data_IF_658954888390
#
_entry.id   IF_658954888390
#
_cell.length_a   1.000
_cell.length_b   1.000
_cell.length_c   1.000
_cell.angle_alpha   90.00
_cell.angle_beta   90.00
_cell.angle_gamma   90.00
#
_symmetry.space_group_name_H-M   'P 1'
#
loop_
_entity.id
_entity.type
_entity.pdbx_description
1 polymer ?
#
# COMPACT_ATOMS: atom_id res chain seq x y z
N UNK A 1 11.76 -8.72 28.22
CA UNK A 1 10.44 -9.01 27.94
C UNK A 1 10.59 -8.70 26.54
N UNK A 2 10.01 -9.31 25.00
CA UNK A 2 10.08 -8.61 24.08
C UNK A 2 8.93 -7.90 22.92
N UNK A 3 8.99 -6.69 22.83
CA UNK A 3 7.87 -6.51 22.27
C UNK A 3 8.20 -7.02 20.69
N UNK A 4 7.17 -7.82 20.32
CA UNK A 4 7.09 -8.41 19.60
C UNK A 4 5.93 -8.06 18.20
N UNK A 5 6.28 -6.54 17.56
CA UNK A 5 5.67 -5.56 17.15
C UNK A 5 5.99 -6.15 15.32
N UNK A 6 5.67 -6.84 14.55
CA UNK A 6 6.33 -6.58 13.27
C UNK A 6 4.87 -5.78 12.20
N UNK A 7 3.73 -5.20 13.10
CA UNK A 7 2.49 -5.23 12.64
C UNK A 7 2.22 -3.13 12.34
N UNK A 8 1.83 -3.05 11.32
CA UNK A 8 2.05 -1.49 10.38
C UNK A 8 0.70 -1.05 11.70
N UNK A 9 0.98 -0.47 12.33
CA UNK A 9 -0.39 -0.17 13.84
C UNK A 9 -0.87 1.29 13.28
N UNK A 10 -1.83 1.88 14.36
CA UNK A 10 -2.37 3.37 14.38
C UNK A 10 -0.68 4.56 15.01
N UNK A 11 -0.36 3.54 15.83
CA UNK A 11 1.10 4.56 16.65
C UNK A 11 2.10 4.86 15.65
N UNK A 12 2.38 4.22 14.03
CA UNK A 12 3.40 3.84 12.92
C UNK A 12 2.70 4.60 12.16
N UNK A 13 1.47 4.73 11.83
CA UNK A 13 0.66 5.56 10.69
C UNK A 13 0.44 6.83 10.58
N UNK A 14 0.70 7.42 12.20
CA UNK A 14 -0.19 8.85 12.26
C UNK A 14 0.94 9.27 13.35
N UNK A 15 1.61 8.73 14.07
CA UNK A 15 2.72 9.14 15.40
C UNK A 15 4.12 8.91 15.34
N UNK A 16 4.75 7.96 14.41
CA UNK A 16 5.92 8.13 14.15
C UNK A 16 6.19 7.76 12.73
N UNK A 17 7.34 8.38 12.43
CA UNK A 17 8.19 8.67 11.14
C UNK A 17 9.11 7.45 10.86
N UNK A 18 8.36 6.67 11.56
CA UNK A 18 9.26 5.18 11.25
C UNK A 18 8.77 4.02 9.97
N UNK A 19 7.96 4.87 9.41
CA UNK A 19 8.05 3.83 7.90
C UNK A 19 8.90 4.40 6.61
N UNK A 20 10.05 3.90 6.75
CA UNK A 20 10.84 4.11 5.19
C UNK A 20 10.06 3.48 4.18
N UNK A 21 10.27 4.90 3.28
CA UNK A 21 9.09 4.80 2.18
C UNK A 21 9.93 5.02 1.01
N UNK A 22 9.94 4.03 0.41
CA UNK A 22 10.23 3.86 -1.03
C UNK A 22 9.55 3.82 -2.14
N UNK A 23 9.72 5.02 -2.90
CA UNK A 23 8.81 4.80 -3.96
C UNK A 23 9.96 5.56 -5.08
N UNK A 24 10.25 5.16 -6.33
CA UNK A 24 9.32 3.83 -6.36
C UNK A 24 10.18 2.28 -5.47
N UNK A 25 8.75 1.47 -5.32
CA UNK A 25 9.54 0.48 -4.15
C UNK A 25 10.56 -0.62 -5.17
N UNK A 26 11.57 -0.77 -4.41
CA UNK A 26 12.85 -1.61 -4.88
C UNK A 26 12.35 -3.07 -5.22
N UNK A 27 11.25 -3.64 -5.79
CA UNK A 27 10.93 -4.29 -6.43
C UNK A 27 11.41 -5.05 -8.05
N UNK A 28 11.88 -6.44 -8.18
CA UNK A 28 11.31 -6.73 -9.77
C UNK A 28 10.31 -5.77 -10.89
N UNK A 29 10.60 -5.29 -11.58
CA UNK A 29 10.13 -5.38 -13.15
C UNK A 29 8.67 -6.09 -13.06
N UNK A 30 8.63 -7.54 -13.10
CA UNK A 30 7.66 -8.60 -13.33
C UNK A 30 6.78 -8.64 -11.80
N UNK A 31 7.35 -8.14 -10.79
CA UNK A 31 6.35 -7.61 -9.66
C UNK A 31 5.45 -6.46 -9.49
N UNK A 32 5.90 -5.61 -10.14
CA UNK A 32 5.55 -4.08 -9.93
C UNK A 32 4.78 -4.48 -10.77
N UNK A 33 4.61 -5.08 -11.89
CA UNK A 33 3.31 -5.35 -13.24
C UNK A 33 2.42 -6.23 -12.40
N UNK A 34 2.65 -6.97 -11.72
CA UNK A 34 1.88 -7.77 -10.94
C UNK A 34 0.90 -7.18 -10.40
N UNK A 35 1.49 -6.87 -9.58
CA UNK A 35 1.10 -5.86 -8.35
C UNK A 35 0.02 -4.71 -8.92
N UNK A 36 0.14 -4.04 -9.91
CA UNK A 36 -0.37 -2.95 -10.87
C UNK A 36 -1.71 -3.58 -11.53
N UNK A 37 -1.14 -4.72 -12.18
CA UNK A 37 -2.44 -5.59 -12.52
C UNK A 37 -3.69 -5.72 -11.75
N UNK A 38 -3.00 -6.19 -10.53
CA UNK A 38 -4.10 -7.06 -9.62
C UNK A 38 -4.28 -5.80 -9.20
N UNK A 39 -3.83 -4.52 -8.99
CA UNK A 39 -4.45 -3.52 -8.34
C UNK A 39 -5.79 -2.81 -9.31
N UNK A 40 -5.81 -2.86 -10.66
CA UNK A 40 -6.55 -2.21 -11.86
C UNK A 40 -7.65 -3.51 -11.50
N UNK A 41 -7.48 -4.64 -11.43
CA UNK A 41 -8.49 -5.73 -11.15
C UNK A 41 -9.59 -5.81 -10.21
N UNK A 42 -8.35 -5.33 -9.03
CA UNK A 42 -9.20 -5.16 -7.65
C UNK A 42 -10.17 -4.09 -7.88
N UNK A 43 -10.10 -2.59 -7.98
CA UNK A 43 -10.84 -1.58 -8.24
C UNK A 43 -11.86 -1.87 -9.18
N UNK A 44 -12.30 -2.40 -10.24
CA UNK A 44 -13.18 -2.65 -11.37
C UNK A 44 -13.93 -3.95 -10.35
N UNK A 45 -13.55 -4.64 -9.77
CA UNK A 45 -14.09 -5.81 -9.54
C UNK A 45 -15.53 -5.32 -8.15
N UNK A 46 -15.11 -4.30 -7.43
CA UNK A 46 -15.62 -3.69 -6.26
C UNK A 46 -16.53 -2.17 -7.08
N UNK A 47 -16.50 -2.21 -8.64
CA UNK A 47 -17.03 -1.05 -8.91
C UNK A 47 -17.07 0.33 -9.00
N UNK A 48 -15.65 0.20 -8.09
CA UNK A 48 -14.79 1.52 -7.80
C UNK A 48 -14.95 2.81 -8.73
N UNK A 49 -15.03 3.85 -8.21
CA UNK A 49 -15.00 4.89 -9.25
C UNK A 49 -14.11 6.15 -8.34
N UNK A 50 -13.36 6.93 -9.10
CA UNK A 50 -12.54 7.81 -8.58
C UNK A 50 -11.45 7.57 -8.52
N UNK A 51 -10.78 7.49 -6.75
CA UNK A 51 -9.50 7.09 -6.20
C UNK A 51 -9.63 6.33 -5.33
N UNK A 52 -8.89 5.62 -5.71
CA UNK A 52 -8.39 4.19 -4.94
C UNK A 52 -6.97 3.86 -4.48
N UNK A 53 -6.63 4.00 -2.85
CA UNK A 53 -5.27 3.18 -2.83
C UNK A 53 -5.37 1.74 -2.13
N UNK A 54 -5.20 1.18 -3.15
CA UNK A 54 -4.90 -0.84 -2.91
C UNK A 54 -3.78 -1.20 -2.49
N UNK A 55 -3.72 -2.20 -0.62
CA UNK A 55 -3.15 -2.16 -0.05
C UNK A 55 -2.25 -4.08 -0.66
N UNK A 56 -1.25 -4.01 -0.29
CA UNK A 56 -0.65 -5.41 -0.98
C UNK A 56 0.45 -5.91 0.53
N UNK A 57 0.53 -7.25 0.60
CA UNK A 57 1.36 -7.80 1.23
C UNK A 57 2.16 -8.43 -0.17
N UNK A 58 3.36 -8.41 0.13
CA UNK A 58 4.42 -9.19 -0.75
C UNK A 58 4.44 -10.26 -0.33
N UNK A 59 4.08 -11.51 -0.58
CA UNK A 59 4.72 -12.83 -0.10
C UNK A 59 5.81 -13.79 -0.96
N UNK A 60 6.23 -14.69 -0.80
CA UNK A 60 6.61 -15.98 -1.24
C UNK A 60 6.52 -16.34 -2.40
N UNK A 61 5.08 -16.39 -2.55
CA UNK A 61 4.13 -16.78 -3.82
C UNK A 61 3.53 -15.82 -4.62
N UNK A 62 3.96 -14.38 -4.04
CA UNK A 62 3.20 -13.16 -4.93
C UNK A 62 2.55 -12.36 -3.96
N UNK A 63 2.04 -10.58 -4.62
CA UNK A 63 0.89 -10.59 -4.33
C UNK A 63 -0.19 -10.59 -3.66
N UNK A 64 -0.20 -10.25 -2.69
CA UNK A 64 -2.06 -10.63 -2.01
C UNK A 64 -2.52 -9.38 -1.56
N UNK A 65 -3.60 -8.88 -2.12
CA UNK A 65 -4.59 -7.53 -1.78
C UNK A 65 -4.23 -7.35 -0.03
N UNK A 66 -4.50 -6.88 0.78
CA UNK A 66 -4.64 -6.90 1.69
C UNK A 66 -5.72 -5.91 2.11
N UNK A 67 -6.12 -4.80 1.75
CA UNK A 67 -6.84 -4.13 1.40
C UNK A 67 -7.26 -2.76 0.32
N UNK A 68 -8.70 -2.27 0.15
CA UNK A 68 -8.94 -1.24 -1.03
C UNK A 68 -9.76 0.10 0.41
N UNK A 69 -8.63 0.82 -0.06
CA UNK A 69 -9.13 2.38 0.12
C UNK A 69 -9.76 3.01 -0.90
N UNK A 70 -11.17 3.39 -0.51
CA UNK A 70 -11.61 4.14 -1.28
C UNK A 70 -11.75 5.93 -1.26
N UNK A 71 -10.92 6.17 -0.17
CA UNK A 71 -10.86 7.48 0.49
C UNK A 71 -9.51 7.22 1.41
N UNK A 72 -8.44 7.22 0.75
CA UNK A 72 -6.81 7.52 0.92
C UNK A 72 -6.73 9.00 1.65
N UNK A 73 -6.33 8.72 3.02
CA UNK A 73 -6.01 9.85 3.37
C UNK A 73 -5.31 10.90 2.76
N UNK A 74 -5.06 12.72 2.80
CA UNK A 74 -4.18 13.38 1.76
C UNK A 74 -3.55 13.93 2.66
N UNK A 75 -3.10 13.78 3.84
CA UNK A 75 -2.01 14.25 4.93
C UNK A 75 -0.79 14.25 4.01
N UNK A 76 0.69 14.83 4.50
CA UNK A 76 1.75 15.36 4.43
C UNK A 76 2.66 14.26 4.86
N UNK A 77 2.72 13.06 5.27
CA UNK A 77 2.44 11.53 5.13
C UNK A 77 2.00 10.26 4.58
N UNK A 78 0.65 11.17 3.80
CA UNK A 78 -0.01 10.10 3.39
C UNK A 78 1.09 9.73 2.05
N UNK A 79 0.87 8.13 1.58
CA UNK A 79 1.53 7.69 0.49
C UNK A 79 0.60 7.92 -1.24
N UNK A 80 -0.69 8.11 -0.85
CA UNK A 80 -1.42 8.25 -2.23
C UNK A 80 -1.26 9.65 -2.87
N UNK A 81 -1.05 10.80 -2.39
CA UNK A 81 -0.66 12.17 -2.64
C UNK A 81 1.35 11.75 -3.32
N UNK A 82 1.97 11.17 -2.54
CA UNK A 82 3.25 10.74 -2.81
C UNK A 82 3.65 9.88 -4.65
N UNK A 83 2.46 9.30 -4.35
CA UNK A 83 2.93 8.18 -5.68
C UNK A 83 2.70 8.73 -7.05
N UNK A 84 1.95 10.27 -7.13
CA UNK A 84 1.55 10.70 -8.25
C UNK A 84 2.17 12.00 -8.40
N UNK A 85 3.44 12.40 -7.42
CA UNK A 85 4.01 13.51 -7.77
C UNK A 85 5.19 13.32 -8.15
#
# INVERSE_FOLDING_TARGET
>A
RGREDGFYDFETKYLDDAAELDVPAKVDDSVAEAVRGLAIRAVHAIDCQGLARVDFFLTDDGPVINEINTMPGFTTISMYPRMWA
#
